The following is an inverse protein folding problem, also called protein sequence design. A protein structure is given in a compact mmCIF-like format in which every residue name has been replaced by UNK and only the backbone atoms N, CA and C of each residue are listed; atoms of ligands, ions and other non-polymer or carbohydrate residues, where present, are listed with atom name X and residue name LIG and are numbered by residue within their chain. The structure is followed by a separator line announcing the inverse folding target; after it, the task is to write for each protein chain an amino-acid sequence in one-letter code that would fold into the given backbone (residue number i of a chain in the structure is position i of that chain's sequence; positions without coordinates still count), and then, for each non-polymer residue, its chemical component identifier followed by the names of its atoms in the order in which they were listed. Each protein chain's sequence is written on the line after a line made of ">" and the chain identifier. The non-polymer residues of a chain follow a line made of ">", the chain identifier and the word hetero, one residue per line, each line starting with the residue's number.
data_IF_552139769797
#
_entry.id   IF_552139769797
#
_cell.length_a   1.000
_cell.length_b   1.000
_cell.length_c   1.000
_cell.angle_alpha   90.00
_cell.angle_beta   90.00
_cell.angle_gamma   90.00
#
_symmetry.space_group_name_H-M   'P 1'
#
loop_
_entity.id
_entity.type
_entity.pdbx_description
1 polymer ?
#
# COMPACT_ATOMS: atom_id res chain seq x y z
N UNK A 1 -17.74 35.34 -6.62
CA UNK A 1 -16.77 34.91 -7.52
C UNK A 1 -15.43 34.69 -6.80
N UNK A 2 -15.31 33.44 -6.32
CA UNK A 2 -13.96 32.79 -5.95
C UNK A 2 -13.27 32.43 -6.62
N UNK A 3 -11.81 32.57 -7.23
CA UNK A 3 -11.00 31.85 -8.31
C UNK A 3 -10.51 30.79 -8.19
N UNK A 4 -10.56 29.44 -8.31
CA UNK A 4 -10.13 28.37 -8.53
C UNK A 4 -8.54 28.58 -8.62
N UNK A 5 -8.00 28.36 -7.72
CA UNK A 5 -6.47 28.07 -7.86
C UNK A 5 -6.37 26.90 -8.13
N UNK A 6 -5.64 27.41 -10.00
CA UNK A 6 -4.84 25.49 -10.38
C UNK A 6 -3.75 25.78 -9.93
N UNK A 7 -3.37 24.32 -9.47
CA UNK A 7 -2.40 23.90 -9.10
C UNK A 7 -1.55 23.54 -10.46
N UNK A 8 0.02 24.34 -10.80
CA UNK A 8 0.14 24.19 -12.06
C UNK A 8 1.01 22.49 -11.41
N UNK A 9 0.78 21.32 -12.29
CA UNK A 9 1.80 20.79 -11.79
C UNK A 9 2.68 20.83 -12.77
N UNK A 10 4.02 21.11 -11.91
CA UNK A 10 5.75 21.30 -12.51
C UNK A 10 5.89 19.96 -13.01
N UNK A 11 5.96 19.49 -14.26
CA UNK A 11 6.58 18.20 -14.75
C UNK A 11 7.74 18.23 -14.55
N UNK A 12 8.19 16.82 -13.67
CA UNK A 12 9.08 16.35 -12.68
C UNK A 12 10.12 16.12 -14.51
N UNK A 13 11.08 16.73 -14.33
CA UNK A 13 12.42 16.49 -15.60
C UNK A 13 13.02 15.06 -15.06
N UNK A 14 12.83 13.78 -16.00
CA UNK A 14 12.99 12.51 -15.97
C UNK A 14 15.12 12.67 -15.81
N UNK A 15 15.27 12.74 -14.72
CA UNK A 15 16.86 12.90 -14.46
C UNK A 15 17.46 12.12 -13.40
N UNK A 16 17.81 11.08 -13.49
CA UNK A 16 18.30 9.87 -12.82
C UNK A 16 17.52 8.66 -12.39
N UNK A 17 16.65 8.41 -13.45
CA UNK A 17 16.40 6.53 -13.23
C UNK A 17 17.37 6.06 -13.47
N UNK A 18 18.03 5.69 -12.50
CA UNK A 18 19.12 4.38 -12.76
C UNK A 18 18.68 2.93 -13.31
N UNK A 19 17.45 3.10 -14.07
CA UNK A 19 17.03 1.47 -14.00
C UNK A 19 18.34 1.10 -15.47
N UNK A 20 18.68 0.45 -14.95
CA UNK A 20 19.96 -0.25 -15.83
C UNK A 20 19.21 -1.21 -16.60
N UNK A 21 19.35 -0.88 -17.95
CA UNK A 21 18.56 -2.06 -19.20
C UNK A 21 18.92 -3.33 -18.16
N UNK A 22 17.97 -4.29 -18.21
CA UNK A 22 18.02 -5.91 -19.11
C UNK A 22 17.78 -6.26 -17.33
N UNK A 23 17.81 -6.43 -15.91
CA UNK A 23 18.06 -7.17 -15.25
C UNK A 23 16.64 -7.03 -14.38
N UNK A 24 15.30 -7.33 -14.29
CA UNK A 24 13.77 -7.21 -13.49
C UNK A 24 14.18 -8.11 -12.10
N UNK A 25 14.38 -7.66 -10.95
CA UNK A 25 14.40 -8.45 -9.94
C UNK A 25 13.60 -9.57 -9.94
N UNK A 26 13.82 -10.53 -9.68
CA UNK A 26 13.19 -12.01 -9.77
C UNK A 26 13.30 -12.41 -8.03
N UNK A 27 12.38 -12.68 -7.32
CA UNK A 27 12.02 -13.49 -6.49
C UNK A 27 12.89 -14.99 -6.05
N UNK A 28 13.75 -15.41 -6.01
CA UNK A 28 14.15 -16.67 -6.33
C UNK A 28 14.21 -17.85 -4.95
N UNK A 29 12.41 -17.67 -4.54
CA UNK A 29 12.11 -18.63 -2.97
C UNK A 29 12.52 -20.09 -3.90
N UNK A 30 12.52 -20.88 -2.92
CA UNK A 30 12.61 -22.55 -3.21
C UNK A 30 11.06 -23.00 -3.88
N UNK A 31 11.26 -23.56 -4.94
CA UNK A 31 9.94 -23.72 -5.93
C UNK A 31 9.39 -24.85 -4.73
N UNK A 32 8.41 -24.25 -4.59
CA UNK A 32 7.19 -25.25 -3.56
C UNK A 32 6.48 -25.92 -4.56
N UNK A 33 6.73 -27.40 -4.07
CA UNK A 33 6.12 -28.45 -5.07
C UNK A 33 4.70 -27.58 -5.05
N UNK A 34 4.69 -27.45 -6.54
CA UNK A 34 2.89 -27.16 -7.27
C UNK A 34 2.60 -25.92 -7.10
N UNK A 35 2.87 -25.12 -8.11
CA UNK A 35 2.09 -23.67 -8.21
C UNK A 35 0.46 -23.75 -7.46
N UNK A 36 0.65 -23.75 -6.42
CA UNK A 36 -0.31 -23.33 -5.86
C UNK A 36 -1.65 -22.00 -6.42
N UNK A 37 -2.66 -22.34 -6.85
CA UNK A 37 -3.46 -20.68 -6.84
C UNK A 37 -3.16 -19.74 -5.30
N UNK A 38 -2.34 -19.04 -5.20
CA UNK A 38 -2.78 -18.26 -4.01
C UNK A 38 -4.17 -18.01 -3.71
N UNK A 39 -4.85 -17.98 -4.37
CA UNK A 39 -6.58 -17.43 -4.62
C UNK A 39 -7.48 -17.68 -3.23
N UNK A 40 -7.67 -16.96 -2.22
CA UNK A 40 -8.15 -17.02 -1.38
C UNK A 40 -10.11 -17.29 -1.21
N UNK A 41 -10.01 -18.67 -0.63
CA UNK A 41 -11.30 -19.10 -0.52
C UNK A 41 -12.02 -19.15 1.08
N UNK A 42 -12.95 -18.20 0.96
CA UNK A 42 -13.69 -18.05 2.14
C UNK A 42 -15.18 -17.35 1.92
N UNK A 43 -15.82 -17.97 2.83
CA UNK A 43 -17.17 -17.66 3.21
C UNK A 43 -17.88 -17.99 1.74
N UNK A 44 -17.44 -18.94 1.14
CA UNK A 44 -17.96 -19.63 -0.26
C UNK A 44 -17.99 -18.59 -1.52
N UNK A 45 -16.54 -17.63 -1.26
CA UNK A 45 -16.19 -16.65 -2.45
C UNK A 45 -14.92 -17.08 -2.70
N UNK A 46 -14.42 -16.86 -4.05
CA UNK A 46 -13.23 -17.23 -4.50
C UNK A 46 -12.30 -16.08 -4.53
N UNK A 47 -11.07 -15.54 -4.69
CA UNK A 47 -10.48 -14.05 -4.91
C UNK A 47 -9.14 -14.25 -4.83
N UNK A 48 -8.52 -13.42 -5.44
CA UNK A 48 -6.82 -13.28 -5.34
C UNK A 48 -6.32 -12.41 -4.10
N UNK A 49 -6.96 -11.81 -3.26
CA UNK A 49 -6.79 -10.71 -2.13
C UNK A 49 -7.59 -9.76 -1.60
N UNK A 50 -7.73 -9.44 -0.80
CA UNK A 50 -8.12 -8.28 0.29
C UNK A 50 -7.48 -7.06 -0.31
N UNK A 51 -8.37 -5.66 -0.05
CA UNK A 51 -7.30 -4.74 -0.62
C UNK A 51 -8.27 -3.51 0.28
N UNK A 52 -7.87 -3.03 0.98
CA UNK A 52 -8.24 -1.93 2.16
C UNK A 52 -7.88 -1.00 1.58
N UNK A 53 -8.64 0.30 1.41
CA UNK A 53 -8.02 1.63 1.26
C UNK A 53 -8.68 2.47 2.22
N UNK A 54 -7.57 3.09 3.15
CA UNK A 54 -7.94 3.53 4.25
C UNK A 54 -7.32 5.35 4.06
N UNK A 55 -8.31 5.61 4.67
CA UNK A 55 -8.68 7.28 4.35
C UNK A 55 -8.50 7.80 5.68
N UNK A 56 -6.92 8.46 6.24
CA UNK A 56 -6.63 9.32 7.66
C UNK A 56 -7.07 10.81 7.30
N UNK A 57 -7.79 10.92 8.63
CA UNK A 57 -8.65 12.88 8.51
C UNK A 57 -7.51 13.14 9.97
N UNK A 58 -6.98 14.08 10.05
CA UNK A 58 -6.40 14.50 11.10
C UNK A 58 -4.93 14.16 11.85
N UNK A 59 -4.57 13.38 10.76
CA UNK A 59 -3.22 12.76 10.91
C UNK A 59 -1.98 13.03 11.37
N UNK A 60 -1.62 12.77 12.53
CA UNK A 60 0.03 12.93 12.98
C UNK A 60 1.08 12.59 12.41
N UNK A 61 2.41 13.11 12.41
CA UNK A 61 3.49 12.33 11.76
C UNK A 61 4.12 12.43 9.81
N UNK A 62 2.85 12.67 9.10
CA UNK A 62 2.46 12.51 8.24
C UNK A 62 3.90 13.06 6.90
N UNK A 63 5.03 13.34 7.66
CA UNK A 63 6.13 13.88 6.88
C UNK A 63 7.44 13.54 7.43
N UNK A 64 7.39 12.08 8.51
CA UNK A 64 8.18 11.41 8.93
C UNK A 64 9.05 10.41 8.24
N UNK A 65 9.64 10.02 7.48
CA UNK A 65 10.34 8.93 6.53
C UNK A 65 10.48 7.77 7.58
N UNK A 66 11.01 7.68 8.62
CA UNK A 66 11.15 6.46 9.66
C UNK A 66 10.15 6.10 10.23
N UNK A 67 8.88 7.29 10.86
CA UNK A 67 8.17 6.45 11.20
C UNK A 67 7.24 5.86 10.22
N UNK A 68 7.22 6.40 8.92
CA UNK A 68 6.20 5.84 7.86
C UNK A 68 7.03 4.40 7.49
N UNK A 69 8.19 4.89 6.99
CA UNK A 69 8.83 2.97 7.16
C UNK A 69 8.48 2.04 7.92
N UNK A 70 8.95 2.16 9.50
CA UNK A 70 8.60 1.60 10.26
C UNK A 70 7.04 1.20 10.60
N UNK A 71 6.39 1.66 10.26
CA UNK A 71 4.85 1.54 10.01
C UNK A 71 4.54 0.30 8.99
N UNK A 72 5.52 0.58 7.80
CA UNK A 72 5.26 -0.43 6.64
C UNK A 72 6.00 -1.68 7.04
N UNK A 73 7.05 -1.61 7.33
CA UNK A 73 7.65 -3.06 8.11
C UNK A 73 6.80 -3.74 9.11
N UNK A 74 6.50 -2.78 10.23
CA UNK A 74 5.54 -3.44 11.32
C UNK A 74 4.15 -4.15 10.67
N UNK A 75 3.10 -3.34 9.70
CA UNK A 75 2.58 -3.53 9.36
C UNK A 75 2.57 -5.46 8.24
N UNK A 76 3.64 -5.17 7.81
CA UNK A 76 4.23 -6.55 6.88
C UNK A 76 4.72 -7.42 7.80
N UNK A 77 5.39 -7.40 9.31
CA UNK A 77 5.42 -8.34 10.33
C UNK A 77 4.41 -9.24 10.64
N UNK A 78 2.96 -8.34 11.24
CA UNK A 78 1.70 -8.51 11.84
C UNK A 78 0.74 -9.24 10.85
N UNK A 79 0.71 -8.42 9.47
CA UNK A 79 0.00 -8.90 8.43
C UNK A 79 0.51 -10.27 8.00
N UNK A 80 1.62 -10.84 8.43
CA UNK A 80 2.49 -12.01 7.83
C UNK A 80 2.44 -11.57 6.51
N UNK A 81 2.99 -10.95 5.56
CA UNK A 81 3.54 -10.75 4.62
C UNK A 81 4.96 -10.72 4.26
N UNK A 82 5.39 -11.07 3.17
CA UNK A 82 6.74 -11.07 2.71
C UNK A 82 6.91 -9.88 1.69
N UNK A 83 8.13 -9.11 2.88
CA UNK A 83 8.42 -7.77 2.06
C UNK A 83 9.27 -8.04 0.78
N UNK A 84 9.49 -7.62 -0.06
CA UNK A 84 10.33 -7.63 -0.60
C UNK A 84 11.20 -5.93 -0.79
N UNK A 85 10.44 -5.56 -1.17
CA UNK A 85 11.31 -3.63 -1.22
C UNK A 85 10.73 -2.60 -0.79
N UNK A 86 10.84 -1.16 0.46
CA UNK A 86 10.41 -0.36 0.43
C UNK A 86 10.87 1.05 -0.31
N UNK A 87 10.16 1.70 -0.93
CA UNK A 87 10.12 3.02 -1.73
C UNK A 87 9.75 4.02 -0.86
N UNK A 88 10.21 5.33 -0.83
CA UNK A 88 9.99 6.38 -0.29
C UNK A 88 10.32 7.24 -1.10
N UNK A 89 9.48 8.44 -1.35
CA UNK A 89 9.69 9.94 -1.42
C UNK A 89 9.50 10.58 -0.70
N UNK A 90 9.79 11.71 -0.35
CA UNK A 90 9.25 12.69 0.43
C UNK A 90 9.80 14.05 -0.43
N UNK A 91 8.75 15.06 -0.60
CA UNK A 91 7.72 16.18 -1.45
C UNK A 91 8.44 17.01 -0.85
N UNK A 92 8.95 18.84 -0.87
CA UNK A 92 9.57 19.74 -0.51
C UNK A 92 8.33 20.50 -1.24
N UNK A 93 7.88 21.87 -0.95
CA UNK A 93 8.33 22.77 0.73
C UNK A 93 7.33 21.53 1.43
N UNK A 94 6.39 21.29 1.27
CA UNK A 94 5.26 20.46 2.56
C UNK A 94 5.45 19.56 3.39
N UNK A 95 6.75 18.74 2.73
CA UNK A 95 7.02 17.24 3.32
C UNK A 95 6.31 16.44 2.90
N UNK A 96 5.10 16.52 2.28
CA UNK A 96 4.36 15.21 1.88
C UNK A 96 5.14 13.72 1.40
N UNK A 97 4.22 12.66 1.43
CA UNK A 97 5.52 11.74 1.44
C UNK A 97 4.11 10.24 0.28
N UNK A 98 4.90 10.03 -0.64
CA UNK A 98 4.73 9.19 -1.35
C UNK A 98 5.56 7.81 -0.85
N UNK A 99 4.84 6.50 -0.72
CA UNK A 99 5.21 5.21 -0.29
C UNK A 99 5.03 4.23 -0.99
N UNK A 100 5.61 2.99 -0.85
CA UNK A 100 5.20 2.04 -1.46
C UNK A 100 5.96 0.78 -0.57
N UNK A 101 5.66 -0.11 -0.04
CA UNK A 101 6.24 -1.42 0.43
C UNK A 101 5.37 -2.45 -0.83
N UNK A 102 6.85 -3.05 -1.90
CA UNK A 102 6.05 -3.96 -2.53
C UNK A 102 6.34 -5.17 -2.02
N UNK A 103 5.34 -6.28 -1.92
CA UNK A 103 5.04 -7.80 -1.51
C UNK A 103 5.50 -8.86 -2.04
N UNK A 104 5.74 -9.96 -1.82
CA UNK A 104 5.88 -10.90 -2.91
C UNK A 104 4.86 -11.16 -3.94
N UNK A 105 3.80 -10.64 -3.94
CA UNK A 105 2.28 -10.87 -4.40
C UNK A 105 1.34 -9.31 -4.72
N UNK A 106 1.71 -8.67 -3.95
CA UNK A 106 1.16 -7.54 -3.54
C UNK A 106 1.79 -6.10 -3.07
N UNK A 107 0.96 -5.22 -2.06
CA UNK A 107 1.19 -4.18 -2.32
C UNK A 107 1.00 -2.76 -0.28
N UNK A 108 2.15 -2.18 -0.04
CA UNK A 108 1.13 -1.23 0.97
C UNK A 108 1.48 0.01 0.29
N UNK A 109 0.87 0.54 0.20
CA UNK A 109 1.03 2.16 -0.60
C UNK A 109 0.77 3.21 0.65
N UNK A 110 1.33 4.51 0.47
CA UNK A 110 0.58 5.69 1.10
C UNK A 110 0.68 7.01 0.48
N UNK A 111 0.22 7.92 0.37
CA UNK A 111 0.27 9.39 -0.06
C UNK A 111 -0.31 10.52 0.90
N UNK A 112 0.38 11.37 1.36
CA UNK A 112 -0.37 11.72 2.22
C UNK A 112 0.10 13.41 2.09
N UNK A 113 -0.65 14.24 2.55
CA UNK A 113 -1.34 15.82 2.50
C UNK A 113 -1.09 15.96 3.94
N UNK A 114 -0.09 16.33 3.95
CA UNK A 114 0.34 16.99 5.78
C UNK A 114 -0.51 18.45 6.20
N UNK A 115 -0.37 19.21 5.02
CA UNK A 115 -1.16 20.33 4.98
C UNK A 115 -2.77 20.59 5.17
N UNK A 116 -3.45 19.21 5.21
CA UNK A 116 -4.59 19.03 5.55
C UNK A 116 -4.82 17.58 6.55
N UNK A 117 -3.62 17.50 7.26
CA UNK A 117 -3.82 16.17 8.26
C UNK A 117 -4.10 14.93 7.55
N UNK A 118 -4.16 14.79 6.04
CA UNK A 118 -4.54 13.74 5.30
C UNK A 118 -3.43 12.80 4.70
N UNK A 119 -3.98 11.17 5.07
CA UNK A 119 -3.15 10.07 4.51
C UNK A 119 -4.39 9.17 3.80
N UNK A 120 -3.93 9.06 2.64
CA UNK A 120 -4.37 7.90 1.46
C UNK A 120 -3.56 6.23 1.98
N UNK A 121 -3.66 5.47 2.14
CA UNK A 121 -3.72 4.14 2.40
C UNK A 121 -4.04 3.14 1.51
N UNK A 122 -3.33 2.57 1.01
CA UNK A 122 -4.13 1.20 0.22
C UNK A 122 -3.26 -0.21 0.76
N UNK A 123 -3.49 -1.51 1.36
CA UNK A 123 -3.47 -2.83 1.99
C UNK A 123 -3.61 -3.66 1.37
N UNK A 124 -2.57 -3.80 0.26
CA UNK A 124 -3.17 -5.16 -0.63
C UNK A 124 -2.61 -6.05 -0.40
N UNK A 125 -3.20 -7.30 0.18
CA UNK A 125 -2.72 -8.82 0.42
C UNK A 125 -3.33 -10.03 -0.11
N UNK A 126 -2.45 -10.89 -0.18
CA UNK A 126 -3.06 -11.83 -0.94
C UNK A 126 -2.64 -12.76 -0.24
N UNK A 127 -3.14 -14.35 -0.73
CA UNK A 127 -2.89 -15.60 0.13
C UNK A 127 -3.51 -15.43 1.81
N UNK A 128 -2.79 -15.94 2.70
CA UNK A 128 -2.82 -16.52 4.47
C UNK A 128 -2.79 -14.98 4.74
N UNK A 129 -2.12 -13.98 4.62
CA UNK A 129 -2.02 -12.40 5.20
C UNK A 129 -3.01 -12.08 5.22
N UNK A 130 -3.48 -11.32 6.69
CA UNK A 130 -4.15 -10.58 7.25
C UNK A 130 -4.19 -9.03 7.27
N UNK A 131 -4.79 -7.87 6.18
CA UNK A 131 -4.34 -6.88 5.74
C UNK A 131 -5.32 -6.03 6.92
N UNK A 132 -6.46 -6.54 7.59
CA UNK A 132 -6.71 -5.94 8.71
C UNK A 132 -6.14 -5.59 9.77
N UNK A 133 -4.97 -6.33 10.29
CA UNK A 133 -4.19 -6.08 10.88
C UNK A 133 -3.22 -4.64 10.71
N UNK A 134 -3.56 -4.36 9.61
CA UNK A 134 -2.65 -3.01 9.37
C UNK A 134 -3.23 -1.83 10.23
N UNK A 135 -4.70 -1.62 10.12
CA UNK A 135 -5.36 -1.03 10.68
C UNK A 135 -5.13 0.00 12.08
N UNK A 136 -5.06 -1.12 12.99
CA UNK A 136 -4.77 -0.31 14.45
C UNK A 136 -2.85 -0.08 14.22
N UNK A 137 -2.31 -0.44 13.79
CA UNK A 137 -0.69 -0.27 13.82
C UNK A 137 -0.06 1.15 12.97
N UNK A 138 -1.51 1.44 11.66
CA UNK A 138 -0.91 2.29 10.67
C UNK A 138 -1.88 3.66 12.26
N UNK A 139 -3.16 3.32 12.90
CA UNK A 139 -3.60 4.24 13.61
C UNK A 139 -2.47 4.71 15.01
N UNK A 140 -1.94 3.59 15.37
CA UNK A 140 -0.90 4.09 16.29
C UNK A 140 0.23 4.97 16.09
N UNK A 141 0.19 4.42 14.99
CA UNK A 141 1.42 5.55 14.02
C UNK A 141 1.42 7.20 13.64
N UNK A 142 0.08 7.12 12.83
CA UNK A 142 -0.28 8.27 12.56
C UNK A 142 -1.34 8.88 13.45
N UNK A 143 -2.26 8.42 14.47
CA UNK A 143 -3.08 9.23 15.33
C UNK A 143 -4.04 9.73 14.75
N UNK A 144 -4.78 9.29 13.86
CA UNK A 144 -6.09 10.08 13.48
C UNK A 144 -7.28 10.67 14.03
N UNK A 145 -7.54 11.63 14.37
CA UNK A 145 -8.78 12.20 14.58
C UNK A 145 -10.31 11.17 13.83
N UNK A 146 -10.07 10.97 12.60
CA UNK A 146 -10.88 10.16 12.16
C UNK A 146 -10.54 9.27 10.73
N UNK A 147 -11.11 7.94 10.92
CA UNK A 147 -10.72 6.87 9.97
C UNK A 147 -11.47 6.21 9.24
N UNK A 148 -11.62 6.74 7.80
CA UNK A 148 -12.00 5.38 7.09
C UNK A 148 -11.90 4.23 6.07
N UNK A 149 -12.57 2.79 6.11
CA UNK A 149 -11.95 2.08 5.84
C UNK A 149 -12.79 1.29 4.63
N UNK A 150 -13.02 1.05 3.22
CA UNK A 150 -13.55 0.28 2.45
C UNK A 150 -12.43 -0.77 2.17
N UNK A 151 -13.53 -1.95 1.82
CA UNK A 151 -12.44 -3.48 2.04
C UNK A 151 -12.89 -3.79 0.20
N UNK A 152 -12.17 -3.81 -0.42
CA UNK A 152 -12.52 -4.24 -1.85
C UNK A 152 -12.04 -5.92 -2.19
N UNK A 153 -12.66 -7.14 -2.20
CA UNK A 153 -12.11 -7.98 -2.50
C UNK A 153 -11.68 -8.35 -4.32
N UNK A 154 -10.36 -8.56 -4.67
CA UNK A 154 -9.64 -8.27 -5.85
C UNK A 154 -9.46 -9.61 -6.23
N UNK A 155 -10.06 -9.62 -7.69
CA UNK A 155 -10.65 -11.03 -8.79
C UNK A 155 -11.30 -12.03 -8.21
N UNK A 156 -12.57 -11.15 -7.79
CA UNK A 156 -13.34 -12.22 -7.36
C UNK A 156 -14.46 -13.26 -8.19
N UNK A 157 -14.31 -14.57 -8.21
CA UNK A 157 -14.41 -15.53 -8.68
C UNK A 157 -16.23 -16.22 -8.45
N UNK A 158 -16.94 -16.30 -8.76
CA UNK A 158 -18.34 -17.21 -8.30
C UNK A 158 -17.78 -18.67 -8.51
N UNK A 159 -17.83 -19.79 -7.21
CA UNK A 159 -18.18 -20.87 -7.43
C UNK A 159 -19.17 -21.30 -8.76
N UNK A 160 -19.29 -21.34 -10.04
CA UNK A 160 -19.17 -22.37 -11.28
C UNK A 160 -19.57 -21.89 -12.38
N UNK A 161 -19.24 -20.29 -12.49
CA UNK A 161 -18.50 -20.05 -13.95
C UNK A 161 -17.51 -20.76 -14.83
N UNK A 162 -17.64 -22.15 -14.70
CA UNK A 162 -16.72 -22.32 -15.86
C UNK A 162 -16.99 -21.61 -17.63
N UNK A 163 -15.93 -20.83 -17.91
CA UNK A 163 -16.15 -20.82 -19.48
C UNK A 163 -15.29 -22.12 -20.06
#
# INVERSE_FOLDING_TARGET
>A
MSAISSFKKESLKPTDTSANESEWPTFTGEPEAEAKDHFIRRNGLEFAGTHLLIDFWGAENLTDLNIMEQAFRDCVVQCGATLLHIHMHHFTPNGGISGVAVLAESHISVHTWPERGYAAFDIFMCGDAQPEKAVPILKEAFRPTRVTVGEQLRGLTQPGSEQ
#
